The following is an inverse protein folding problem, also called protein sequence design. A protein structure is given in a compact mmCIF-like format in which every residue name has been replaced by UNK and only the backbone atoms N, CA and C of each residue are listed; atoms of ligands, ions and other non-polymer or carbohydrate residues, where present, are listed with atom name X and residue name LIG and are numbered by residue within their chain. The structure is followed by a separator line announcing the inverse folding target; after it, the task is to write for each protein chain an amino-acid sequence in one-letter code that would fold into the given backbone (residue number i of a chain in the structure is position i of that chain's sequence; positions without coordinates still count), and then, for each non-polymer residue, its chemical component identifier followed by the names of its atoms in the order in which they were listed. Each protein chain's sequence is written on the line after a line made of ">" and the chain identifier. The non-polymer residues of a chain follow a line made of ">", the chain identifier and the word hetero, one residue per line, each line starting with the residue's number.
data_IF_053627198736
#
_entry.id   IF_053627198736
#
_cell.length_a   1.000
_cell.length_b   1.000
_cell.length_c   1.000
_cell.angle_alpha   90.00
_cell.angle_beta   90.00
_cell.angle_gamma   90.00
#
_symmetry.space_group_name_H-M   'P 1'
#
loop_
_entity.id
_entity.type
_entity.pdbx_description
1 polymer ?
#
# COMPACT_ATOMS: atom_id res chain seq x y z
N UNK A 1 -28.34 -52.73 10.27
CA UNK A 1 -27.24 -52.18 10.03
C UNK A 1 -26.80 -50.58 10.40
N UNK A 2 -27.82 -50.36 11.14
CA UNK A 2 -28.08 -48.53 12.24
C UNK A 2 -26.98 -48.71 13.16
N UNK A 3 -26.47 -49.95 13.87
CA UNK A 3 -26.26 -50.00 15.46
C UNK A 3 -24.76 -50.29 15.42
N UNK A 4 -24.25 -50.44 13.93
CA UNK A 4 -22.90 -50.52 14.13
C UNK A 4 -22.19 -49.16 13.65
N UNK A 5 -22.68 -48.14 13.66
CA UNK A 5 -22.42 -46.76 12.83
C UNK A 5 -22.22 -46.09 14.29
N UNK A 6 -23.19 -46.54 15.69
CA UNK A 6 -22.73 -45.35 16.52
C UNK A 6 -21.89 -46.10 17.32
N UNK A 7 -21.32 -47.24 17.41
CA UNK A 7 -20.60 -47.57 18.38
C UNK A 7 -18.99 -47.00 17.95
N UNK A 8 -18.80 -46.83 16.06
CA UNK A 8 -17.70 -46.27 15.32
C UNK A 8 -17.74 -44.69 16.17
N UNK A 9 -19.13 -43.92 15.72
CA UNK A 9 -18.84 -42.88 16.75
C UNK A 9 -17.95 -42.57 17.68
N UNK A 10 -18.49 -43.42 18.76
CA UNK A 10 -18.10 -43.49 20.10
C UNK A 10 -17.06 -43.19 20.56
N UNK A 11 -16.33 -44.50 19.61
CA UNK A 11 -14.88 -44.74 19.78
C UNK A 11 -13.82 -43.84 19.15
N UNK A 12 -14.06 -42.97 18.27
CA UNK A 12 -13.44 -41.63 17.69
C UNK A 12 -13.46 -40.79 18.64
N UNK A 13 -14.27 -40.41 19.21
CA UNK A 13 -14.23 -38.95 19.93
C UNK A 13 -13.29 -39.57 21.64
N UNK A 14 -13.21 -40.91 21.69
CA UNK A 14 -11.76 -41.65 22.63
C UNK A 14 -10.22 -41.08 22.18
N UNK A 15 -10.67 -41.48 20.93
CA UNK A 15 -8.84 -41.29 20.76
C UNK A 15 -8.61 -40.02 19.30
N UNK A 16 -9.42 -39.35 19.63
CA UNK A 16 -8.63 -37.77 19.30
C UNK A 16 -7.62 -37.24 20.69
N UNK A 17 -6.37 -37.95 20.22
CA UNK A 17 -5.44 -37.17 20.63
C UNK A 17 -5.44 -35.89 21.11
N UNK A 18 -5.35 -35.19 22.16
CA UNK A 18 -5.16 -33.96 21.96
C UNK A 18 -4.37 -33.13 21.02
N UNK A 19 -4.73 -32.80 19.98
CA UNK A 19 -4.43 -31.55 19.22
C UNK A 19 -4.65 -30.31 19.88
N UNK A 20 -3.36 -29.53 20.47
CA UNK A 20 -3.03 -28.23 20.58
C UNK A 20 -4.09 -27.62 19.90
N UNK A 21 -4.61 -27.05 20.69
CA UNK A 21 -5.72 -25.88 19.78
C UNK A 21 -4.42 -24.81 19.06
N UNK A 22 -4.49 -24.89 18.13
CA UNK A 22 -4.03 -23.64 17.00
C UNK A 22 -4.97 -22.75 17.18
N UNK A 23 -4.53 -21.13 17.60
CA UNK A 23 -5.14 -20.17 18.00
C UNK A 23 -5.76 -19.97 15.98
N UNK A 24 -6.78 -19.04 15.71
CA UNK A 24 -7.52 -18.45 14.74
C UNK A 24 -6.66 -17.43 13.83
N UNK A 25 -5.75 -16.80 14.52
CA UNK A 25 -4.18 -16.15 13.37
C UNK A 25 -3.42 -17.34 12.58
N UNK A 26 -3.09 -18.71 13.28
CA UNK A 26 -2.37 -19.29 12.59
C UNK A 26 -2.78 -20.43 11.26
N UNK A 27 -4.03 -19.98 10.90
CA UNK A 27 -4.76 -19.83 9.35
C UNK A 27 -3.99 -19.22 7.88
N UNK A 28 -3.30 -18.13 8.86
CA UNK A 28 -2.90 -16.99 7.72
C UNK A 28 -1.49 -17.05 7.40
N UNK A 29 -0.51 -18.12 8.01
CA UNK A 29 0.75 -18.28 8.21
C UNK A 29 0.98 -18.92 6.33
N UNK A 30 1.69 -17.93 5.36
CA UNK A 30 1.91 -18.71 4.15
C UNK A 30 2.81 -19.48 4.56
N UNK A 31 3.26 -20.97 3.97
CA UNK A 31 4.17 -22.20 4.20
C UNK A 31 4.96 -21.93 3.56
N UNK A 32 6.86 -21.84 3.45
CA UNK A 32 7.69 -21.07 3.28
C UNK A 32 8.06 -21.97 2.21
N UNK A 33 8.06 -21.22 0.82
CA UNK A 33 9.05 -21.79 -0.24
C UNK A 33 9.92 -22.84 -0.32
N UNK A 34 10.02 -24.18 -0.77
CA UNK A 34 11.08 -25.02 -0.43
C UNK A 34 12.67 -24.68 -0.66
N UNK A 35 12.81 -24.09 -1.40
CA UNK A 35 14.50 -23.38 -1.69
C UNK A 35 15.03 -22.44 -0.31
N UNK A 36 14.23 -21.60 0.78
CA UNK A 36 14.31 -21.16 1.54
C UNK A 36 14.36 -22.24 3.01
N UNK A 37 13.94 -23.13 3.03
CA UNK A 37 13.77 -24.37 3.81
C UNK A 37 15.39 -25.69 3.56
N UNK A 38 16.38 -24.97 2.62
CA UNK A 38 17.16 -25.62 2.03
C UNK A 38 18.12 -24.97 2.25
N UNK A 39 18.37 -23.43 2.47
CA UNK A 39 19.37 -22.09 2.72
C UNK A 39 19.17 -22.66 4.26
N UNK A 40 17.78 -23.03 4.90
CA UNK A 40 17.92 -22.99 6.46
C UNK A 40 18.48 -23.57 7.25
N UNK A 41 18.67 -25.02 6.51
CA UNK A 41 19.40 -26.47 6.87
C UNK A 41 20.64 -26.37 7.09
N UNK A 42 21.63 -25.44 5.91
CA UNK A 42 22.56 -25.43 5.92
C UNK A 42 23.34 -24.03 7.11
N UNK A 43 22.57 -23.32 7.21
CA UNK A 43 22.78 -22.25 8.38
C UNK A 43 22.50 -22.90 9.50
N UNK A 44 21.40 -23.45 9.57
CA UNK A 44 21.17 -24.48 10.91
C UNK A 44 22.32 -25.65 11.21
N UNK A 45 23.05 -26.03 10.48
CA UNK A 45 24.50 -26.74 11.01
C UNK A 45 25.54 -25.98 11.79
N UNK A 46 25.60 -24.40 11.44
CA UNK A 46 26.07 -23.45 11.58
C UNK A 46 26.25 -22.79 13.10
N UNK A 47 25.27 -22.69 13.17
CA UNK A 47 24.58 -22.14 14.82
C UNK A 47 23.17 -22.45 15.56
N UNK A 48 23.27 -23.53 15.76
CA UNK A 48 22.52 -25.38 16.20
C UNK A 48 21.75 -25.10 17.63
N UNK A 49 22.21 -23.73 18.37
CA UNK A 49 21.30 -23.61 19.86
C UNK A 49 21.30 -22.56 20.31
N UNK A 50 21.86 -21.09 19.44
CA UNK A 50 21.46 -19.68 19.34
C UNK A 50 20.45 -19.19 19.48
N UNK A 51 19.87 -19.74 17.95
CA UNK A 51 18.61 -19.33 16.85
C UNK A 51 17.66 -18.65 17.62
N UNK A 52 16.97 -18.97 18.93
CA UNK A 52 15.54 -19.21 19.70
C UNK A 52 15.66 -18.09 20.34
N UNK A 53 16.49 -18.12 21.11
CA UNK A 53 16.70 -16.49 22.27
C UNK A 53 17.13 -15.29 21.63
N UNK A 54 17.80 -15.66 20.66
CA UNK A 54 18.52 -14.38 19.45
C UNK A 54 17.44 -13.88 19.16
N UNK A 55 16.30 -14.45 18.66
CA UNK A 55 15.01 -14.31 17.85
C UNK A 55 14.13 -13.68 18.95
N UNK A 56 14.32 -13.76 19.61
CA UNK A 56 13.37 -13.55 20.89
C UNK A 56 13.15 -12.50 21.43
N UNK A 57 14.93 -12.31 21.42
CA UNK A 57 15.97 -10.58 21.61
C UNK A 57 15.48 -9.70 20.93
N UNK A 58 15.47 -9.89 19.51
CA UNK A 58 15.25 -9.31 18.27
C UNK A 58 13.99 -8.70 18.06
N UNK A 59 12.94 -9.94 18.37
CA UNK A 59 11.34 -9.42 18.09
C UNK A 59 11.55 -8.90 19.44
N UNK A 60 11.31 -8.77 20.56
CA UNK A 60 11.10 -7.91 22.07
C UNK A 60 11.32 -6.54 21.83
N UNK A 61 12.90 -6.81 20.56
CA UNK A 61 13.20 -4.94 20.93
C UNK A 61 12.31 -4.40 19.82
N UNK A 62 11.72 -5.25 18.59
CA UNK A 62 10.97 -4.34 17.32
C UNK A 62 10.15 -3.69 18.06
N UNK A 63 9.29 -5.14 18.95
CA UNK A 63 7.85 -4.70 19.37
C UNK A 63 8.01 -3.31 21.02
N UNK A 64 8.91 -3.80 21.10
CA UNK A 64 8.82 -2.29 22.34
C UNK A 64 9.27 -0.90 21.43
N UNK A 65 10.14 -1.08 19.98
CA UNK A 65 10.27 0.17 19.32
C UNK A 65 8.33 0.60 18.84
N UNK A 66 7.76 -0.60 18.17
CA UNK A 66 5.79 -0.57 18.00
C UNK A 66 5.30 0.45 18.99
N UNK A 67 5.76 -0.33 20.40
CA UNK A 67 4.63 0.28 21.58
C UNK A 67 5.26 1.62 21.52
N UNK A 68 6.51 1.93 21.85
CA UNK A 68 7.19 3.37 21.57
C UNK A 68 6.80 4.73 20.77
N UNK A 69 6.40 4.20 20.07
CA UNK A 69 6.61 4.83 18.45
C UNK A 69 4.61 4.90 18.24
N UNK A 70 3.70 4.40 18.65
CA UNK A 70 2.67 4.06 18.70
C UNK A 70 2.50 3.46 17.41
N UNK A 71 3.13 2.60 16.75
CA UNK A 71 2.69 1.90 15.42
C UNK A 71 1.60 1.06 15.33
N UNK A 72 0.93 0.45 14.90
CA UNK A 72 -0.50 -0.17 14.56
C UNK A 72 0.18 -1.90 14.16
N UNK A 73 0.05 -2.71 15.31
CA UNK A 73 0.51 -3.94 14.96
C UNK A 73 0.29 -5.17 13.26
N UNK A 74 -0.86 -4.19 12.79
CA UNK A 74 -1.03 -4.79 11.17
C UNK A 74 -0.19 -4.02 10.25
N UNK A 75 1.12 -3.18 10.67
CA UNK A 75 1.86 -2.58 9.85
C UNK A 75 3.05 -3.69 9.36
N UNK A 76 3.81 -4.79 10.33
CA UNK A 76 4.13 -5.57 9.99
C UNK A 76 3.95 -6.11 8.83
N UNK A 77 2.90 -5.99 8.41
CA UNK A 77 2.14 -6.68 6.79
C UNK A 77 2.65 -6.03 5.93
N UNK A 78 2.93 -5.03 5.90
CA UNK A 78 3.60 -3.80 4.77
C UNK A 78 5.22 -4.87 4.66
N UNK A 79 4.96 -4.92 2.95
CA UNK A 79 6.28 -5.80 2.33
C UNK A 79 7.77 -4.77 2.69
N UNK A 80 7.46 -3.58 2.72
CA UNK A 80 8.63 -2.80 3.07
C UNK A 80 9.42 -2.87 4.35
N UNK A 81 8.30 -3.71 5.49
CA UNK A 81 8.57 -4.07 6.66
C UNK A 81 9.64 -5.08 6.44
N UNK A 82 9.42 -5.96 6.00
CA UNK A 82 9.80 -7.71 5.74
C UNK A 82 11.33 -7.37 4.85
N UNK A 83 10.98 -6.57 4.23
CA UNK A 83 12.61 -5.46 3.26
C UNK A 83 13.17 -4.97 4.18
N UNK A 84 12.78 -3.83 4.65
CA UNK A 84 14.03 -3.17 6.17
C UNK A 84 14.40 -4.56 6.59
N UNK A 85 13.55 -5.63 7.33
CA UNK A 85 14.23 -6.68 8.48
C UNK A 85 15.19 -7.25 7.46
N UNK A 86 15.19 -7.47 6.24
CA UNK A 86 16.16 -8.14 5.50
C UNK A 86 17.42 -7.68 5.07
N UNK A 87 17.15 -6.14 4.81
CA UNK A 87 18.45 -5.26 4.69
C UNK A 87 19.27 -5.21 5.94
N UNK A 88 18.52 -4.63 6.80
CA UNK A 88 19.71 -4.71 8.57
C UNK A 88 20.05 -6.20 8.65
N UNK A 89 19.54 -7.30 8.16
CA UNK A 89 20.12 -8.78 8.44
C UNK A 89 21.59 -8.57 7.54
N UNK A 90 21.52 -8.07 6.73
CA UNK A 90 22.53 -8.32 5.44
C UNK A 90 23.57 -7.19 5.71
N UNK A 91 23.24 -6.02 5.95
CA UNK A 91 24.27 -5.02 6.39
C UNK A 91 25.09 -5.77 7.46
N UNK A 92 24.19 -6.13 8.89
CA UNK A 92 25.44 -6.93 9.93
C UNK A 92 25.36 -5.45 11.15
N UNK A 93 25.94 -6.06 11.79
CA UNK A 93 26.38 -5.26 12.96
C UNK A 93 26.24 -3.75 13.10
N UNK A 94 27.48 -3.53 11.89
CA UNK A 94 28.33 -2.26 11.98
C UNK A 94 26.84 -0.70 11.62
N UNK A 95 25.91 -1.64 11.28
CA UNK A 95 24.90 -0.65 10.92
C UNK A 95 24.36 0.63 11.67
N UNK A 96 24.96 2.06 11.47
CA UNK A 96 24.73 3.05 12.15
C UNK A 96 23.28 3.75 11.77
N UNK A 97 22.22 4.24 12.12
CA UNK A 97 20.97 3.96 12.22
C UNK A 97 21.01 5.23 11.85
N UNK A 98 20.24 5.91 10.30
CA UNK A 98 20.28 7.56 10.43
C UNK A 98 19.52 8.27 11.22
N UNK A 99 20.43 9.46 11.43
CA UNK A 99 20.23 10.90 11.98
C UNK A 99 18.46 11.39 11.57
N UNK A 100 17.33 11.46 12.41
CA UNK A 100 16.42 12.16 11.77
C UNK A 100 16.34 12.93 10.79
N UNK A 101 17.27 13.75 10.64
CA UNK A 101 17.48 14.56 9.58
C UNK A 101 17.78 13.92 7.79
N UNK A 102 18.87 13.06 8.22
CA UNK A 102 18.68 12.29 7.06
C UNK A 102 17.87 11.50 6.51
N UNK A 103 16.71 10.81 7.61
CA UNK A 103 15.82 10.30 7.39
C UNK A 103 14.72 10.94 6.40
N UNK A 104 14.62 12.51 7.47
CA UNK A 104 13.22 13.16 6.99
C UNK A 104 13.76 13.93 5.23
N UNK A 105 15.21 14.16 5.40
CA UNK A 105 15.52 14.94 3.76
C UNK A 105 15.68 13.81 2.62
N UNK A 106 17.30 13.78 2.89
CA UNK A 106 17.91 12.86 2.11
C UNK A 106 17.47 11.54 1.32
N UNK A 107 16.73 10.50 2.46
CA UNK A 107 16.14 9.54 2.02
C UNK A 107 14.20 9.76 1.55
N UNK A 108 13.75 10.35 1.90
CA UNK A 108 12.81 11.22 1.84
C UNK A 108 12.40 11.83 0.63
N UNK A 109 13.33 12.50 -0.05
CA UNK A 109 13.70 13.05 -1.65
C UNK A 109 14.18 11.69 -2.49
N UNK A 110 15.11 10.89 -1.98
CA UNK A 110 15.33 9.73 -2.98
C UNK A 110 14.12 8.80 -3.02
N UNK A 111 13.04 8.44 -2.39
CA UNK A 111 11.52 8.14 -2.74
C UNK A 111 11.04 8.85 -3.49
N UNK A 112 10.95 9.97 -2.94
CA UNK A 112 10.18 10.77 -4.17
C UNK A 112 10.55 10.97 -5.48
N UNK A 113 12.04 10.56 -5.82
CA UNK A 113 12.77 10.11 -7.03
C UNK A 113 12.58 9.37 -7.73
N UNK A 114 12.36 7.83 -6.48
CA UNK A 114 12.10 6.65 -6.99
C UNK A 114 10.59 6.96 -7.79
N UNK A 115 9.89 7.43 -7.26
CA UNK A 115 8.21 7.23 -7.38
C UNK A 115 7.80 7.09 -8.99
N UNK A 116 8.60 8.24 -9.62
CA UNK A 116 8.43 7.88 -11.38
C UNK A 116 8.75 6.26 -11.36
N UNK A 117 9.94 5.55 -11.22
CA UNK A 117 10.45 4.44 -11.61
C UNK A 117 9.18 3.71 -10.93
N UNK A 118 8.81 3.38 -9.81
CA UNK A 118 7.85 2.89 -9.65
C UNK A 118 6.52 2.86 -10.45
N UNK A 119 6.20 3.80 -10.64
CA UNK A 119 4.96 4.40 -11.46
C UNK A 119 5.13 4.04 -13.52
N UNK A 120 6.58 3.69 -13.54
CA UNK A 120 6.47 3.39 -15.28
C UNK A 120 6.14 2.35 -15.50
N UNK A 121 5.56 1.11 -14.98
CA UNK A 121 5.15 -0.37 -15.23
C UNK A 121 3.23 0.08 -15.72
N UNK A 122 2.99 0.81 -14.66
CA UNK A 122 1.60 1.66 -14.79
C UNK A 122 1.35 2.44 -15.35
N UNK A 123 2.09 3.26 -15.78
CA UNK A 123 2.27 4.23 -17.09
C UNK A 123 2.45 3.44 -18.29
N UNK A 124 2.66 2.73 -18.48
CA UNK A 124 2.98 1.65 -19.61
C UNK A 124 1.48 1.35 -19.79
N UNK A 125 0.85 0.37 -18.60
CA UNK A 125 -0.05 -0.11 -18.76
C UNK A 125 -1.46 0.77 -19.38
N UNK A 126 -1.31 2.09 -18.73
CA UNK A 126 -2.69 3.47 -19.38
C UNK A 126 -2.22 3.37 -20.49
N UNK A 127 -0.65 3.26 -21.14
CA UNK A 127 -0.84 3.55 -22.62
C UNK A 127 -1.63 2.35 -23.77
N UNK A 128 -1.77 1.16 -23.00
CA UNK A 128 -2.28 0.24 -23.35
C UNK A 128 -3.53 -0.03 -23.29
N UNK A 129 -3.90 0.07 -21.95
CA UNK A 129 -5.66 -0.13 -21.93
C UNK A 129 -6.39 1.12 -21.54
N UNK A 130 -5.86 2.34 -21.40
CA UNK A 130 -6.26 3.99 -20.95
C UNK A 130 -6.78 3.70 -19.75
N UNK A 131 -7.34 4.89 -19.21
CA UNK A 131 -7.56 5.09 -17.80
C UNK A 131 -8.63 5.99 -17.36
N UNK A 132 -8.78 6.01 -16.20
CA UNK A 132 -9.90 7.15 -15.81
C UNK A 132 -9.39 7.77 -14.51
N UNK A 133 -9.26 9.64 -15.26
CA UNK A 133 -8.96 10.10 -14.14
C UNK A 133 -9.80 10.32 -13.04
N UNK A 134 -9.77 10.14 -11.12
CA UNK A 134 -10.67 10.40 -10.35
C UNK A 134 -10.41 11.46 -9.97
N UNK A 135 -11.35 12.76 -9.46
CA UNK A 135 -10.86 13.61 -8.60
C UNK A 135 -11.47 14.10 -7.84
N UNK A 136 -11.65 14.74 -6.46
CA UNK A 136 -12.00 14.99 -5.21
C UNK A 136 -11.81 16.07 -4.77
N UNK A 137 -12.61 17.15 -4.44
CA UNK A 137 -12.06 18.11 -3.35
C UNK A 137 -13.18 18.03 -2.05
N UNK A 138 -12.15 18.00 -1.18
CA UNK A 138 -12.57 18.10 0.33
C UNK A 138 -11.76 19.42 1.09
N UNK A 139 -11.89 19.58 2.29
CA UNK A 139 -11.29 20.47 3.16
C UNK A 139 -11.00 19.71 4.36
N UNK A 140 -9.83 19.74 4.37
CA UNK A 140 -9.42 19.19 5.83
C UNK A 140 -9.77 20.13 6.84
N UNK A 141 -10.17 19.59 7.45
CA UNK A 141 -10.93 19.90 9.07
C UNK A 141 -9.75 20.08 10.29
N UNK A 142 -8.89 19.24 10.27
CA UNK A 142 -7.85 19.30 10.98
C UNK A 142 -6.74 20.68 10.64
N UNK A 143 -6.19 20.59 9.29
CA UNK A 143 -5.32 21.90 9.03
C UNK A 143 -6.24 23.30 7.90
N UNK A 144 -7.33 22.92 8.39
CA UNK A 144 -8.04 24.27 7.76
C UNK A 144 -7.89 24.34 6.39
N UNK A 145 -7.64 23.53 5.20
CA UNK A 145 -6.80 23.62 4.16
C UNK A 145 -7.81 22.57 3.19
N UNK A 146 -8.09 23.79 2.16
CA UNK A 146 -8.98 23.05 1.14
C UNK A 146 -7.82 22.08 -0.05
N UNK A 147 -8.03 21.10 -0.04
CA UNK A 147 -7.68 19.95 -0.75
C UNK A 147 -8.15 19.53 -1.89
N UNK A 148 -7.97 19.21 -3.23
CA UNK A 148 -8.16 18.96 -4.05
C UNK A 148 -6.97 17.36 -4.70
N UNK A 149 -7.49 16.23 -4.40
CA UNK A 149 -6.72 15.03 -4.95
C UNK A 149 -6.97 14.48 -6.50
N UNK A 150 -6.09 14.05 -7.05
CA UNK A 150 -5.74 13.40 -8.12
C UNK A 150 -5.78 11.89 -8.09
N UNK A 151 -6.56 11.18 -8.55
CA UNK A 151 -6.23 9.52 -8.46
C UNK A 151 -6.53 9.21 -10.11
N UNK A 152 -5.74 8.06 -10.60
CA UNK A 152 -5.57 7.60 -12.15
C UNK A 152 -6.43 5.90 -11.01
N UNK A 153 -7.26 5.61 -12.34
CA UNK A 153 -7.96 4.16 -12.12
C UNK A 153 -7.81 3.35 -13.46
N UNK A 154 -7.22 2.61 -12.69
CA UNK A 154 -6.94 2.08 -14.22
C UNK A 154 -7.02 0.19 -14.24
N UNK A 155 -7.46 -0.53 -15.01
CA UNK A 155 -7.70 -2.02 -14.46
C UNK A 155 -7.04 -2.67 -13.36
N UNK A 156 -5.86 -2.49 -13.49
CA UNK A 156 -4.90 -3.00 -12.46
C UNK A 156 -5.10 -2.66 -10.98
N UNK A 157 -5.04 -1.00 -10.75
CA UNK A 157 -5.11 -0.35 -9.59
C UNK A 157 -5.54 0.97 -9.74
N UNK A 158 -5.80 1.35 -8.21
CA UNK A 158 -5.64 3.15 -8.51
C UNK A 158 -4.50 3.06 -7.85
N UNK A 159 -4.28 4.51 -8.26
CA UNK A 159 -2.59 5.52 -8.55
C UNK A 159 -3.22 7.02 -8.25
N UNK A 160 -2.67 7.07 -6.32
CA UNK A 160 -2.79 8.35 -6.34
C UNK A 160 -1.80 9.29 -6.91
N UNK A 161 -1.86 10.03 -8.21
CA UNK A 161 -0.87 11.08 -8.58
C UNK A 161 -0.39 11.96 -8.15
N UNK A 162 -1.44 12.70 -7.64
CA UNK A 162 -1.21 14.09 -6.82
C UNK A 162 -2.18 14.84 -6.13
N UNK A 163 -1.95 15.68 -5.22
CA UNK A 163 -2.88 16.65 -4.45
C UNK A 163 -2.61 18.15 -4.08
N UNK A 164 -3.46 18.89 -4.65
CA UNK A 164 -3.13 20.20 -4.42
C UNK A 164 -3.64 20.78 -3.75
N UNK A 165 -3.19 21.95 -2.94
CA UNK A 165 -3.82 23.02 -1.75
C UNK A 165 -4.30 24.16 -3.11
N UNK A 166 -5.76 24.10 -2.72
CA UNK A 166 -6.49 25.16 -2.81
C UNK A 166 -7.52 25.93 -2.17
N UNK A 167 -6.62 26.39 -0.53
CA UNK A 167 -7.24 26.63 0.26
C UNK A 167 -6.94 28.50 0.35
N UNK A 168 -6.13 28.96 -0.97
CA UNK A 168 -6.05 30.61 -0.92
C UNK A 168 -6.56 30.89 -2.33
N UNK A 169 -7.70 30.10 -3.17
CA UNK A 169 -7.93 30.39 -4.73
C UNK A 169 -9.29 29.94 -4.79
N UNK A 170 -10.17 31.01 -5.29
CA UNK A 170 -11.24 31.41 -5.72
C UNK A 170 -11.71 29.67 -6.07
N UNK A 171 -12.62 29.40 -5.26
CA UNK A 171 -13.12 27.86 -5.63
C UNK A 171 -14.04 28.25 -6.77
N UNK A 172 -13.66 28.41 -7.97
CA UNK A 172 -14.57 28.40 -9.06
C UNK A 172 -14.68 27.06 -10.29
N UNK A 173 -15.71 27.68 -11.27
CA UNK A 173 -15.50 26.35 -11.87
C UNK A 173 -14.10 26.41 -13.23
N UNK A 174 -13.75 27.54 -13.38
CA UNK A 174 -12.34 27.71 -14.30
C UNK A 174 -10.99 27.15 -13.50
N UNK A 175 -10.95 27.56 -12.55
CA UNK A 175 -9.91 27.21 -11.69
C UNK A 175 -9.74 25.74 -11.44
N UNK A 176 -11.02 24.97 -11.32
CA UNK A 176 -10.86 23.22 -11.11
C UNK A 176 -10.75 22.70 -13.03
N UNK A 177 -11.19 23.47 -13.42
CA UNK A 177 -11.30 23.44 -15.20
C UNK A 177 -9.57 23.16 -15.25
N UNK A 178 -8.56 24.32 -14.90
CA UNK A 178 -7.33 24.22 -15.18
C UNK A 178 -6.25 22.83 -14.32
N UNK A 179 -7.02 22.80 -13.12
CA UNK A 179 -6.49 21.75 -12.97
C UNK A 179 -6.09 20.30 -13.19
N UNK A 180 -7.80 20.35 -13.76
CA UNK A 180 -8.31 18.89 -14.61
C UNK A 180 -7.32 18.11 -16.22
N UNK A 181 -7.41 19.42 -16.63
CA UNK A 181 -6.59 19.81 -18.12
C UNK A 181 -5.31 19.85 -17.73
N UNK A 182 -4.75 19.93 -17.05
CA UNK A 182 -2.97 19.50 -16.19
C UNK A 182 -2.76 19.00 -15.96
N UNK A 183 -3.68 17.74 -15.07
CA UNK A 183 -3.93 16.54 -14.95
C UNK A 183 -3.97 15.64 -16.35
N UNK A 184 -4.97 15.70 -16.69
CA UNK A 184 -5.04 14.79 -18.34
C UNK A 184 -3.27 15.40 -19.15
N UNK A 185 -3.33 16.14 -19.33
CA UNK A 185 -1.69 16.41 -19.99
C UNK A 185 -0.68 15.84 -18.99
N UNK A 186 -0.70 15.31 -17.68
CA UNK A 186 0.14 15.27 -17.20
C UNK A 186 0.41 13.37 -17.15
N UNK A 187 -1.15 12.90 -17.69
CA UNK A 187 -1.51 11.28 -17.78
C UNK A 187 -1.11 10.91 -19.25
N UNK A 188 -1.56 12.09 -19.92
CA UNK A 188 -1.42 12.39 -21.68
C UNK A 188 -2.95 11.78 -22.43
N UNK A 189 -3.74 12.60 -22.75
CA UNK A 189 -4.97 13.11 -23.06
C UNK A 189 -5.30 11.23 -24.24
N UNK A 190 -3.91 11.02 -24.71
CA UNK A 190 -4.82 9.58 -25.51
C UNK A 190 -4.69 8.63 -24.68
N UNK A 191 -4.04 8.46 -23.37
CA UNK A 191 -4.38 7.31 -22.68
C UNK A 191 -5.85 7.66 -21.22
N UNK A 192 -6.43 8.92 -21.40
CA UNK A 192 -7.49 9.39 -20.73
C UNK A 192 -8.85 8.74 -21.41
N UNK A 193 -9.42 7.94 -20.88
CA UNK A 193 -10.94 7.46 -21.23
C UNK A 193 -12.12 8.80 -20.61
N UNK A 194 -11.68 8.98 -19.34
CA UNK A 194 -13.21 9.93 -18.77
C UNK A 194 -12.40 10.31 -17.44
N UNK A 195 -12.44 11.53 -17.22
CA UNK A 195 -12.68 12.48 -15.98
C UNK A 195 -14.18 12.36 -14.87
N UNK A 196 -13.50 11.25 -13.59
CA UNK A 196 -14.95 11.26 -12.74
C UNK A 196 -14.25 12.37 -12.42
N UNK A 197 -15.80 13.03 -11.36
CA UNK A 197 -15.77 14.12 -10.68
C UNK A 197 -16.51 13.93 -9.31
N UNK A 198 -16.19 14.63 -8.55
CA UNK A 198 -17.50 14.79 -7.51
C UNK A 198 -18.62 15.39 -7.96
N UNK A 199 -19.31 15.51 -7.04
CA UNK A 199 -20.93 16.15 -7.12
C UNK A 199 -21.09 17.66 -6.65
N UNK A 200 -20.23 18.25 -5.86
CA UNK A 200 -20.48 19.34 -5.64
C UNK A 200 -20.58 20.84 -6.46
N UNK A 201 -21.14 21.92 -5.93
CA UNK A 201 -21.33 22.17 -7.35
C UNK A 201 -20.64 22.95 -8.01
N UNK A 202 -18.95 23.25 -7.72
CA UNK A 202 -18.11 23.90 -8.67
C UNK A 202 -18.06 22.38 -9.85
N UNK A 203 -17.61 21.33 -9.57
CA UNK A 203 -17.33 20.26 -10.29
C UNK A 203 -18.13 19.89 -11.53
N UNK A 204 -19.59 20.11 -10.56
CA UNK A 204 -20.92 19.74 -11.90
C UNK A 204 -20.70 20.98 -13.11
N UNK A 205 -20.24 22.60 -12.27
CA UNK A 205 -19.96 23.63 -13.25
C UNK A 205 -18.55 23.53 -13.64
N UNK A 206 -17.95 22.89 -13.70
CA UNK A 206 -16.72 22.65 -14.74
C UNK A 206 -16.66 21.75 -15.42
N UNK A 207 -17.25 20.26 -15.60
CA UNK A 207 -17.93 19.30 -15.98
C UNK A 207 -18.72 20.19 -17.61
N UNK A 208 -19.87 21.02 -17.43
CA UNK A 208 -20.29 22.04 -18.31
C UNK A 208 -19.43 22.72 -18.72
N UNK A 209 -18.24 23.01 -18.65
CA UNK A 209 -17.56 24.06 -19.18
C UNK A 209 -16.67 22.72 -20.26
N UNK A 210 -16.19 22.17 -19.22
CA UNK A 210 -15.57 21.08 -20.29
C UNK A 210 -16.20 20.50 -21.06
N UNK A 211 -17.22 19.81 -21.35
CA UNK A 211 -18.19 19.62 -22.73
C UNK A 211 -18.65 20.39 -23.45
N UNK A 212 -18.63 22.17 -22.91
CA UNK A 212 -18.64 23.15 -24.31
C UNK A 212 -17.39 23.38 -25.17
N UNK A 213 -16.17 22.95 -24.00
CA UNK A 213 -15.25 23.42 -24.59
C UNK A 213 -14.34 22.22 -25.84
N UNK A 214 -14.94 20.88 -25.19
CA UNK A 214 -14.71 20.20 -26.23
C UNK A 214 -15.69 19.61 -27.50
N UNK A 215 -16.78 20.22 -27.46
CA UNK A 215 -17.66 20.53 -28.55
C UNK A 215 -17.32 21.50 -29.41
N UNK A 216 -16.60 22.11 -28.94
CA UNK A 216 -16.06 23.58 -30.17
C UNK A 216 -15.11 23.20 -30.73
N UNK A 217 -14.06 22.21 -30.36
CA UNK A 217 -12.85 22.05 -30.51
C UNK A 217 -12.82 20.93 -31.65
N UNK A 218 -14.39 19.96 -32.17
CA UNK A 218 -14.62 18.80 -32.95
C UNK A 218 -15.31 19.50 -34.00
N UNK A 219 -15.60 21.01 -34.17
CA UNK A 219 -16.15 21.72 -34.91
C UNK A 219 -14.83 22.36 -35.81
#
# INVERSE_FOLDING_TARGET
>A
MVRKMWKLSLNRKLALNKRKKRGLLNIYVTSTPPGIMKGRKDMMRVFGVCDKELREKVCAGIARWFYDACILFNDVIYDSFKEMTDLIGQYGMSLKISIMLELRVSFFQKEVANTPIMLFQRKNEWAAKRCSIRSNGGRDSVVQKDIVNFLVNSHKDFVFINSKEVSKVVKNATMLFKLLDEMVEDVGEKNVVQVITDNASNYVKTTIVYLRASLCSTL
#
